data_IF_522430502704
#
_entry.id   IF_522430502704
#
_cell.length_a   1.000
_cell.length_b   1.000
_cell.length_c   1.000
_cell.angle_alpha   90.00
_cell.angle_beta   90.00
_cell.angle_gamma   90.00
#
_symmetry.space_group_name_H-M   'P 1'
#
loop_
_entity.id
_entity.type
_entity.pdbx_description
1 polymer ?
#
# COMPACT_ATOMS: atom_id res chain seq x y z
N UNK A 1 8.69 29.90 26.95
CA UNK A 1 9.16 29.41 25.18
C UNK A 1 7.93 29.02 24.80
N UNK A 2 7.89 29.74 23.36
CA UNK A 2 6.58 29.53 22.52
C UNK A 2 7.00 28.77 21.28
N UNK A 3 6.15 27.67 20.71
CA UNK A 3 6.59 26.81 20.04
C UNK A 3 5.18 27.60 18.94
N UNK A 4 5.91 27.04 17.60
CA UNK A 4 5.34 27.41 16.56
C UNK A 4 5.12 25.65 15.91
N UNK A 5 3.22 25.41 15.79
CA UNK A 5 3.04 24.47 15.12
C UNK A 5 2.75 24.61 13.60
N UNK A 6 2.81 23.79 12.63
CA UNK A 6 2.87 23.38 11.11
C UNK A 6 2.16 22.53 10.86
N UNK A 7 0.88 22.07 10.17
CA UNK A 7 0.72 21.03 10.30
C UNK A 7 0.72 20.93 8.45
N UNK A 8 1.32 20.18 7.66
CA UNK A 8 1.04 19.45 6.25
C UNK A 8 -0.30 19.26 6.08
N UNK A 9 -0.83 19.17 4.89
CA UNK A 9 -2.30 18.88 4.56
C UNK A 9 -1.41 17.98 3.45
N UNK A 10 -0.84 18.06 2.02
CA UNK A 10 -0.45 17.31 1.36
C UNK A 10 0.97 16.80 0.91
N UNK A 11 1.55 15.49 0.72
CA UNK A 11 2.79 14.64 0.84
C UNK A 11 3.01 15.61 -0.37
N UNK A 12 4.77 15.46 -0.15
CA UNK A 12 5.62 16.29 -0.86
C UNK A 12 6.82 17.02 -0.04
N UNK A 13 7.44 17.56 -1.13
CA UNK A 13 8.68 18.58 -0.11
C UNK A 13 8.15 19.74 -0.40
N UNK A 14 8.96 20.31 0.61
CA UNK A 14 8.80 21.96 0.62
C UNK A 14 9.53 22.45 1.38
N UNK A 15 9.66 23.74 1.75
CA UNK A 15 10.85 24.41 2.62
C UNK A 15 10.15 25.42 3.66
N UNK A 16 10.07 25.64 4.94
CA UNK A 16 10.19 26.58 5.72
C UNK A 16 10.84 27.50 5.90
N UNK A 17 10.66 28.61 5.76
CA UNK A 17 11.58 30.04 5.52
C UNK A 17 11.73 30.53 6.76
N UNK A 18 12.25 30.63 8.07
CA UNK A 18 12.08 31.58 9.01
C UNK A 18 12.91 32.23 8.81
N UNK A 19 12.68 33.84 8.95
CA UNK A 19 13.17 34.99 9.13
C UNK A 19 12.95 36.42 10.32
N UNK A 20 14.03 36.47 11.13
CA UNK A 20 13.93 37.12 12.10
C UNK A 20 14.88 38.34 12.15
N UNK A 21 14.26 39.37 11.70
CA UNK A 21 15.50 40.49 11.17
C UNK A 21 16.35 40.31 10.25
N UNK A 22 17.79 40.66 10.05
CA UNK A 22 18.71 40.10 9.81
C UNK A 22 18.97 38.39 9.04
N UNK A 23 18.53 37.78 9.99
CA UNK A 23 19.12 35.89 10.12
C UNK A 23 18.08 35.29 9.58
N UNK A 24 18.16 34.57 8.32
CA UNK A 24 17.22 33.47 7.56
C UNK A 24 17.59 32.31 8.12
N UNK A 25 16.35 31.41 7.82
CA UNK A 25 16.95 29.72 8.11
C UNK A 25 15.74 29.26 7.55
N UNK A 26 16.28 28.23 6.34
CA UNK A 26 15.55 27.76 5.49
C UNK A 26 15.77 25.89 5.83
N UNK A 27 14.95 25.71 6.63
CA UNK A 27 14.15 24.36 7.12
C UNK A 27 13.48 23.39 5.72
N UNK A 28 14.10 22.09 5.36
CA UNK A 28 13.28 21.46 4.51
C UNK A 28 12.72 20.52 4.97
N UNK A 29 10.89 20.64 4.36
CA UNK A 29 10.08 19.70 5.08
C UNK A 29 9.36 18.77 3.80
N UNK A 30 9.61 17.58 4.54
CA UNK A 30 8.46 16.56 3.88
C UNK A 30 7.62 15.99 4.10
N UNK A 31 6.26 15.95 3.64
CA UNK A 31 5.17 15.57 4.25
C UNK A 31 5.18 13.96 3.67
N UNK A 32 4.84 12.68 4.31
CA UNK A 32 4.56 11.71 3.89
C UNK A 32 3.72 11.11 3.06
N UNK A 33 3.38 10.28 2.51
CA UNK A 33 1.75 9.39 2.32
C UNK A 33 1.23 9.04 3.76
N UNK A 34 -0.26 8.89 3.57
CA UNK A 34 -1.22 8.76 4.52
C UNK A 34 -0.78 7.02 4.03
N UNK A 35 -0.62 6.54 2.88
CA UNK A 35 -0.18 5.25 2.23
C UNK A 35 0.54 4.29 2.54
N UNK A 36 0.67 3.28 3.92
CA UNK A 36 2.08 2.98 4.36
C UNK A 36 2.27 1.89 3.15
N UNK A 37 1.61 1.69 2.40
CA UNK A 37 1.90 0.18 1.55
C UNK A 37 3.25 0.75 0.67
N UNK A 38 4.20 -0.30 0.51
CA UNK A 38 4.93 -0.21 -0.43
C UNK A 38 5.29 -1.01 -1.40
N UNK A 39 5.08 -0.94 -2.72
CA UNK A 39 4.65 -1.88 -4.15
C UNK A 39 5.49 -1.29 -5.16
N UNK A 40 5.62 -2.55 -6.14
CA UNK A 40 6.00 -1.82 -7.67
C UNK A 40 5.87 -2.71 -8.75
N UNK A 41 6.66 -2.65 -10.13
CA UNK A 41 6.41 -3.78 -10.67
C UNK A 41 6.46 -5.24 -10.21
N UNK A 42 5.84 -6.23 -10.30
CA UNK A 42 5.75 -6.91 -10.17
C UNK A 42 5.43 -8.68 -11.38
N UNK A 43 6.16 -9.69 -11.47
CA UNK A 43 5.44 -10.64 -12.36
C UNK A 43 5.69 -12.09 -11.61
N UNK A 44 4.89 -12.76 -11.88
CA UNK A 44 4.69 -14.29 -11.66
C UNK A 44 3.57 -15.10 -11.64
N UNK A 45 3.30 -16.47 -11.44
CA UNK A 45 1.98 -17.18 -11.84
C UNK A 45 0.95 -16.81 -12.75
N UNK A 46 1.17 -16.09 -13.92
CA UNK A 46 0.24 -15.72 -14.71
C UNK A 46 -0.29 -14.75 -14.87
N UNK A 47 0.12 -13.52 -13.63
CA UNK A 47 0.08 -12.59 -13.66
C UNK A 47 1.46 -11.78 -13.59
N UNK A 48 1.54 -10.43 -14.43
CA UNK A 48 2.19 -9.05 -14.43
C UNK A 48 1.17 -7.87 -13.79
N UNK A 49 2.03 -7.36 -13.09
CA UNK A 49 1.66 -6.11 -12.25
C UNK A 49 2.89 -5.08 -12.89
N UNK A 50 2.11 -3.67 -13.06
CA UNK A 50 2.88 -2.76 -13.57
C UNK A 50 2.05 -1.30 -12.85
N UNK A 51 2.76 -0.13 -12.31
CA UNK A 51 2.58 1.17 -11.94
C UNK A 51 2.07 1.97 -12.84
N UNK A 52 0.69 2.22 -12.66
CA UNK A 52 0.34 3.90 -13.54
C UNK A 52 1.19 4.79 -12.96
N UNK A 53 0.46 5.39 -13.99
CA UNK A 53 1.01 7.09 -14.08
C UNK A 53 0.78 7.69 -12.23
N UNK A 54 -0.37 7.43 -12.08
CA UNK A 54 -1.28 7.95 -10.93
C UNK A 54 -0.72 7.00 -9.27
N UNK A 55 -0.01 6.18 -9.67
CA UNK A 55 0.35 5.22 -8.74
C UNK A 55 -0.21 4.15 -8.48
N UNK A 56 -1.45 3.72 -8.93
CA UNK A 56 -2.21 2.84 -9.05
C UNK A 56 -1.24 1.64 -9.55
N UNK A 57 -1.87 0.44 -9.35
CA UNK A 57 -1.55 -1.06 -10.23
C UNK A 57 -2.61 -1.26 -10.99
N UNK A 58 -1.46 -1.80 -12.55
CA UNK A 58 -2.32 -2.40 -13.34
C UNK A 58 -1.70 -4.22 -13.37
N UNK A 59 -3.19 -4.42 -13.87
CA UNK A 59 -3.08 -5.99 -13.85
C UNK A 59 -3.15 -6.43 -15.08
N UNK A 60 -2.44 -7.30 -15.26
CA UNK A 60 -2.73 -7.93 -16.51
C UNK A 60 -2.24 -9.46 -16.68
N UNK A 61 -3.01 -10.37 -16.80
CA UNK A 61 -2.60 -12.16 -17.30
C UNK A 61 -2.57 -11.99 -18.86
N UNK A 62 -2.59 -11.44 -19.59
CA UNK A 62 -2.46 -11.86 -21.15
C UNK A 62 -3.84 -12.62 -21.83
N UNK A 63 -2.82 -13.47 -22.08
CA UNK A 63 -3.93 -14.95 -22.66
C UNK A 63 -3.65 -16.33 -21.51
N UNK A 64 -2.65 -15.94 -20.36
CA UNK A 64 -2.86 -16.80 -19.35
C UNK A 64 -4.36 -16.49 -18.43
N UNK A 65 -3.96 -17.89 -17.42
CA UNK A 65 -5.21 -18.04 -16.67
C UNK A 65 -4.30 -18.13 -15.29
N UNK A 66 -4.53 -16.60 -14.26
CA UNK A 66 -3.38 -17.07 -13.04
C UNK A 66 -4.41 -18.05 -12.20
N UNK A 67 -3.73 -19.04 -11.56
CA UNK A 67 -3.97 -20.42 -10.75
C UNK A 67 -4.43 -19.44 -9.14
N UNK A 68 -5.53 -20.37 -8.94
CA UNK A 68 -5.89 -20.08 -7.54
C UNK A 68 -5.16 -20.17 -6.63
N UNK A 69 -4.71 -19.18 -5.78
CA UNK A 69 -3.92 -18.90 -4.68
C UNK A 69 -2.84 -18.55 -4.94
N UNK A 70 -2.77 -18.29 -6.63
CA UNK A 70 -1.36 -17.67 -6.99
C UNK A 70 -1.70 -16.36 -6.99
N UNK A 71 -0.26 -15.97 -7.29
CA UNK A 71 -0.64 -14.28 -7.65
C UNK A 71 0.73 -13.99 -7.24
N UNK A 72 0.89 -12.34 -6.99
CA UNK A 72 2.20 -11.58 -6.58
C UNK A 72 2.18 -10.75 -5.45
N UNK A 73 3.28 -10.99 -4.73
CA UNK A 73 3.75 -9.99 -3.62
C UNK A 73 4.58 -9.43 -3.03
N UNK A 74 4.86 -8.37 -2.13
CA UNK A 74 5.41 -7.67 -2.33
C UNK A 74 5.71 -7.58 -0.42
N UNK A 75 7.27 -7.71 -0.08
CA UNK A 75 7.95 -7.64 1.52
C UNK A 75 8.62 -6.36 1.40
N UNK A 76 7.90 -5.72 2.78
CA UNK A 76 8.34 -3.91 3.25
C UNK A 76 8.15 -4.18 4.52
N UNK A 77 9.61 -3.49 4.77
CA UNK A 77 9.86 -2.89 5.87
C UNK A 77 8.56 -1.98 7.14
N UNK A 78 8.59 -2.95 8.60
CA UNK A 78 7.05 -2.08 8.94
C UNK A 78 8.08 -1.18 9.96
N UNK A 79 7.93 0.30 10.45
CA UNK A 79 7.99 1.08 11.11
C UNK A 79 7.39 0.49 12.80
N UNK A 80 8.34 0.74 13.70
CA UNK A 80 7.71 0.53 14.98
C UNK A 80 6.53 1.04 15.46
N UNK A 81 6.34 2.13 14.97
CA UNK A 81 5.02 3.40 15.30
C UNK A 81 4.02 2.43 15.22
N UNK A 82 3.88 1.97 14.14
CA UNK A 82 2.47 1.17 13.52
C UNK A 82 2.65 0.01 14.19
N UNK A 83 3.34 -0.61 14.68
CA UNK A 83 3.17 -2.01 15.41
C UNK A 83 2.29 -2.17 16.53
N UNK A 84 1.53 -3.08 16.46
CA UNK A 84 0.25 -3.22 17.79
C UNK A 84 -0.99 -2.36 17.70
N UNK A 85 -0.94 -1.07 16.73
CA UNK A 85 -2.33 -0.11 16.57
C UNK A 85 -3.02 -0.89 14.93
N UNK A 86 -4.30 -0.19 15.16
CA UNK A 86 -4.98 -0.52 14.52
C UNK A 86 -4.95 0.10 13.56
N UNK A 87 -4.86 -0.53 12.39
CA UNK A 87 -4.42 -0.12 10.20
C UNK A 87 -5.91 -0.74 9.73
N UNK A 88 -6.03 0.50 8.53
CA UNK A 88 -7.11 0.14 7.97
C UNK A 88 -6.53 -0.32 6.34
N UNK A 89 -6.73 -1.30 5.66
CA UNK A 89 -6.61 -2.05 4.91
C UNK A 89 -7.97 -1.32 3.70
N UNK A 90 -7.58 -0.53 2.57
CA UNK A 90 -9.58 -0.23 1.81
C UNK A 90 -8.83 -0.14 0.06
N UNK A 91 -9.67 -0.39 -0.48
CA UNK A 91 -9.70 -0.17 -2.15
C UNK A 91 -10.74 1.15 -2.22
N UNK A 92 -10.24 1.68 -3.75
CA UNK A 92 -11.01 2.66 -4.50
C UNK A 92 -11.68 1.73 -5.66
N UNK A 93 -13.04 1.87 -5.87
CA UNK A 93 -13.44 1.36 -6.86
C UNK A 93 -14.03 0.01 -7.63
N UNK A 94 -13.31 -0.87 -7.86
CA UNK A 94 -13.54 -2.34 -8.13
C UNK A 94 -12.51 -3.29 -8.26
N UNK A 95 -12.09 -4.26 -7.62
CA UNK A 95 -11.08 -5.37 -7.25
C UNK A 95 -10.96 -5.69 -8.24
N UNK A 96 -10.18 -5.83 -8.95
CA UNK A 96 -9.89 -6.62 -10.73
C UNK A 96 -9.80 -8.05 -10.51
N UNK A 97 -10.91 -8.50 -11.48
CA UNK A 97 -11.13 -10.46 -11.58
C UNK A 97 -11.86 -10.62 -10.15
N UNK A 98 -10.96 -11.48 -9.31
CA UNK A 98 -11.09 -12.07 -8.15
C UNK A 98 -10.26 -12.25 -7.03
N UNK A 99 -9.74 -11.15 -7.31
CA UNK A 99 -8.54 -10.80 -5.87
C UNK A 99 -8.72 -10.83 -5.03
N UNK A 100 -8.21 -11.42 -4.09
CA UNK A 100 -8.09 -11.37 -2.85
C UNK A 100 -6.70 -10.50 -2.19
N UNK A 101 -6.39 -9.27 -1.77
CA UNK A 101 -5.66 -8.52 -1.38
C UNK A 101 -5.27 -8.62 0.19
N UNK A 102 -4.16 -9.50 0.32
CA UNK A 102 -4.25 -9.93 2.06
C UNK A 102 -2.93 -8.67 2.45
N UNK A 103 -2.25 -8.84 3.42
CA UNK A 103 -1.49 -8.32 4.63
C UNK A 103 -1.02 -9.31 5.32
N UNK A 104 -0.13 -9.68 5.21
CA UNK A 104 0.72 -11.26 6.13
C UNK A 104 1.88 -10.70 6.88
N UNK A 105 2.45 -11.41 8.03
CA UNK A 105 3.18 -11.15 8.53
C UNK A 105 3.75 -12.74 9.04
N UNK A 106 4.62 -12.79 9.04
CA UNK A 106 5.55 -14.11 9.28
C UNK A 106 4.49 -15.36 8.41
N UNK A 107 4.36 -15.10 7.71
CA UNK A 107 3.41 -16.12 6.75
C UNK A 107 2.02 -16.30 7.09
N UNK A 108 1.84 -15.87 8.34
CA UNK A 108 -0.06 -15.72 8.82
C UNK A 108 -0.53 -14.52 8.03
N UNK A 109 -1.27 -14.38 7.84
CA UNK A 109 -3.04 -13.66 7.01
C UNK A 109 -3.33 -12.69 8.50
N UNK A 110 -2.87 -11.56 8.21
CA UNK A 110 -3.39 -10.56 8.97
C UNK A 110 -4.57 -10.38 8.98
N UNK A 111 -5.32 -10.21 7.74
CA UNK A 111 -6.48 -9.87 7.15
C UNK A 111 -6.23 -9.05 5.73
N UNK A 112 -7.75 -8.96 5.43
CA UNK A 112 -7.16 -8.56 3.63
C UNK A 112 -8.58 -7.61 3.17
N UNK A 113 -8.86 -7.01 2.07
CA UNK A 113 -9.64 -7.00 1.07
C UNK A 113 -9.96 -7.69 -0.37
N UNK A 114 -10.95 -8.17 -0.96
CA UNK A 114 -11.80 -8.51 -1.73
C UNK A 114 -13.21 -7.65 -2.71
N UNK A 115 -13.60 -8.14 -3.51
CA UNK A 115 -14.55 -7.68 -4.30
C UNK A 115 -16.20 -7.92 -2.91
N UNK A 116 -16.76 -6.55 -2.69
CA UNK A 116 -17.64 -7.07 -1.55
C UNK A 116 -17.22 -6.87 -0.33
N UNK A 117 -16.30 -7.07 -0.26
CA UNK A 117 -15.29 -6.84 1.44
C UNK A 117 -14.54 -6.23 1.22
N UNK A 118 -14.36 -4.98 1.81
CA UNK A 118 -13.61 -3.37 2.03
C UNK A 118 -13.05 -3.26 3.24
N UNK A 119 -12.62 -1.95 3.19
CA UNK A 119 -12.34 -1.38 5.04
C UNK A 119 -12.11 -2.65 6.20
N UNK A 120 -11.14 -3.40 5.88
CA UNK A 120 -10.94 -3.90 7.27
C UNK A 120 -10.00 -3.52 7.62
N UNK A 121 -9.90 -3.05 8.98
CA UNK A 121 -9.33 -3.31 10.60
C UNK A 121 -8.18 -4.45 10.73
N UNK A 122 -7.04 -4.46 10.41
CA UNK A 122 -5.80 -5.34 10.48
C UNK A 122 -5.07 -4.50 11.71
N UNK A 123 -4.26 -5.61 12.37
CA UNK A 123 -3.16 -5.22 13.19
C UNK A 123 -1.94 -6.07 13.26
N UNK A 124 -0.82 -5.22 13.48
CA UNK A 124 0.40 -6.24 13.01
C UNK A 124 0.89 -6.65 14.41
N UNK A 125 1.58 -7.91 14.72
CA UNK A 125 1.78 -8.04 15.76
C UNK A 125 3.35 -7.40 16.25
N UNK A 126 3.48 -7.63 17.81
CA UNK A 126 4.13 -6.99 17.98
C UNK A 126 5.67 -8.08 17.90
N UNK A 127 6.68 -7.43 17.16
CA UNK A 127 8.36 -7.84 17.34
C UNK A 127 8.09 -7.88 15.64
N UNK A 128 7.21 -7.93 14.77
CA UNK A 128 6.69 -8.06 13.40
C UNK A 128 7.99 -6.70 12.47
N UNK A 129 8.95 -6.99 11.87
CA UNK A 129 9.33 -6.08 10.93
C UNK A 129 9.52 -5.79 9.78
N UNK A 130 8.76 -6.85 9.38
CA UNK A 130 7.98 -6.84 7.52
C UNK A 130 6.91 -7.57 7.68
N UNK A 131 6.22 -6.97 6.61
CA UNK A 131 5.10 -7.77 6.26
C UNK A 131 5.30 -7.99 4.75
N UNK A 132 4.01 -8.66 4.29
CA UNK A 132 3.92 -9.20 2.92
C UNK A 132 2.88 -8.65 2.56
N UNK A 133 2.30 -7.39 1.57
CA UNK A 133 1.62 -7.10 0.92
C UNK A 133 1.42 -8.54 -0.14
N UNK A 134 0.29 -9.71 -0.44
CA UNK A 134 0.00 -10.51 -1.33
C UNK A 134 -1.33 -10.12 -1.84
N UNK A 135 -1.70 -10.37 -3.46
CA UNK A 135 -2.51 -10.14 -4.07
C UNK A 135 -2.78 -11.24 -4.87
N UNK A 136 -3.90 -12.15 -4.79
CA UNK A 136 -4.12 -13.60 -4.74
C UNK A 136 -4.98 -13.63 -6.09
N UNK A 137 -5.25 -14.86 -6.75
CA UNK A 137 -6.07 -15.19 -7.36
C UNK A 137 -7.08 -15.92 -6.17
N UNK A 138 -8.30 -15.38 -6.30
CA UNK A 138 -9.73 -15.82 -5.54
C UNK A 138 -10.20 -16.58 -6.19
N UNK A 139 -11.70 -17.10 -5.54
CA UNK A 139 -12.63 -17.96 -6.32
C UNK A 139 -12.40 -19.46 -6.57
N UNK A 140 -12.94 -19.90 -7.37
CA UNK A 140 -13.23 -21.53 -7.77
C UNK A 140 -12.67 -22.04 -8.73
N UNK A 141 -12.06 -21.08 -9.74
CA UNK A 141 -11.40 -21.51 -10.50
C UNK A 141 -10.38 -20.95 -10.84
N UNK A 142 -9.32 -20.90 -11.31
CA UNK A 142 -8.06 -20.35 -12.46
C UNK A 142 -8.94 -19.17 -13.24
N UNK A 143 -8.77 -18.07 -13.50
CA UNK A 143 -9.00 -17.05 -14.41
C UNK A 143 -7.98 -16.26 -14.92
N UNK A 144 -8.60 -15.66 -15.73
CA UNK A 144 -7.97 -14.48 -16.84
C UNK A 144 -8.05 -13.10 -15.26
N UNK A 145 -7.17 -12.05 -15.85
CA UNK A 145 -7.03 -10.79 -14.21
C UNK A 145 -6.71 -9.60 -15.29
N UNK A 146 -7.49 -8.92 -15.70
CA UNK A 146 -7.15 -7.15 -16.23
C UNK A 146 -7.95 -6.64 -15.11
N UNK A 147 -7.21 -5.38 -15.47
CA UNK A 147 -8.12 -4.01 -14.50
C UNK A 147 -6.73 -3.32 -13.79
N UNK A 148 -7.12 -2.67 -12.77
CA UNK A 148 -6.12 -1.44 -12.24
C UNK A 148 -6.92 -1.40 -10.66
N UNK A 149 -5.99 -1.54 -10.12
CA UNK A 149 -6.20 -1.09 -8.60
C UNK A 149 -5.75 -0.37 -7.43
N UNK A 150 -6.48 1.02 -6.60
CA UNK A 150 -6.06 1.65 -6.31
C UNK A 150 -6.47 1.16 -4.67
N UNK A 151 -5.22 0.78 -3.84
CA UNK A 151 -5.07 0.08 -2.86
C UNK A 151 -4.71 0.81 -2.00
N UNK A 152 -5.17 0.78 -0.55
CA UNK A 152 -3.98 1.53 0.48
C UNK A 152 -4.15 1.15 1.89
N UNK A 153 -3.54 1.48 2.87
CA UNK A 153 -3.32 0.84 4.25
C UNK A 153 -2.67 2.08 5.03
N UNK A 154 -3.59 2.07 6.19
CA UNK A 154 -3.43 3.50 6.45
C UNK A 154 -3.71 3.34 8.49
N UNK A 155 -3.06 4.08 8.78
CA UNK A 155 -3.07 4.22 10.57
C UNK A 155 -4.52 4.30 10.94
N UNK A 156 -5.69 3.78 11.45
CA UNK A 156 -6.64 3.82 12.51
C UNK A 156 -7.84 3.09 11.71
N UNK A 157 -8.74 3.42 12.05
CA UNK A 157 -9.91 2.31 11.89
C UNK A 157 -11.16 3.06 10.81
N UNK A 158 -10.44 4.30 9.96
CA UNK A 158 -11.14 5.09 8.84
C UNK A 158 -10.09 5.31 7.39
N UNK A 159 -11.15 4.55 6.25
CA UNK A 159 -10.43 4.44 5.50
C UNK A 159 -10.76 6.00 4.79
N UNK A 160 -9.76 6.61 3.97
CA UNK A 160 -10.08 7.86 3.36
C UNK A 160 -10.19 7.76 1.77
N UNK A 161 -9.86 9.08 1.13
CA UNK A 161 -9.62 9.12 -0.32
C UNK A 161 -8.19 8.44 -0.31
N UNK A 162 -8.02 7.60 -1.95
CA UNK A 162 -7.10 6.89 -2.23
C UNK A 162 -5.76 8.06 -2.03
N UNK A 163 -4.89 7.36 -1.84
CA UNK A 163 -3.38 8.30 -2.03
C UNK A 163 -2.48 7.21 -2.51
N UNK A 164 -1.76 7.81 -3.22
CA UNK A 164 -0.68 7.08 -3.88
C UNK A 164 0.44 6.78 -2.78
N UNK A 165 0.90 5.50 -2.18
CA UNK A 165 1.88 5.38 -1.60
C UNK A 165 3.67 5.82 -1.92
N UNK A 166 4.51 6.72 -0.70
CA UNK A 166 5.52 7.14 -1.16
C UNK A 166 6.57 5.96 -2.10
N UNK A 167 6.27 4.92 -1.61
CA UNK A 167 6.87 3.92 -2.37
C UNK A 167 6.40 3.12 -3.81
N UNK A 168 6.52 3.72 -4.82
CA UNK A 168 5.68 2.55 -6.13
C UNK A 168 6.73 2.26 -6.92
N UNK A 169 7.80 1.60 -6.39
CA UNK A 169 9.23 1.21 -7.22
C UNK A 169 9.71 -0.17 -6.39
N UNK A 170 9.04 -0.29 -5.28
CA UNK A 170 9.61 -1.88 -4.54
C UNK A 170 9.01 -3.14 -5.72
N UNK A 171 10.03 -3.80 -6.30
CA UNK A 171 10.30 -5.17 -6.97
C UNK A 171 9.48 -5.73 -6.59
N UNK A 172 8.35 -6.06 -6.97
CA UNK A 172 7.72 -7.89 -5.86
C UNK A 172 8.27 -8.89 -6.94
N UNK A 173 7.18 -10.10 -6.62
CA UNK A 173 7.23 -11.14 -7.30
C UNK A 173 6.22 -12.26 -7.28
N UNK A 174 6.29 -13.27 -7.84
CA UNK A 174 5.27 -14.44 -7.85
C UNK A 174 5.21 -15.08 -6.22
N UNK A 175 3.76 -14.74 -5.85
CA UNK A 175 3.63 -15.80 -4.41
C UNK A 175 3.84 -17.15 -4.84
N UNK A 176 4.62 -17.59 -3.87
CA UNK A 176 5.53 -19.45 -3.54
C UNK A 176 4.75 -20.17 -2.99
#
# INVERSE_FOLDING_TARGET
>A
MGALSITGIKPGSTSLKLTAGKITKTVPITVLSRNLLAYGPASGNGLTVTVAQDGSLDFSSGTESVPLYKGVSWEFDVPEDIVGVPLIISYTGDVPGTLVIGLYANANSLGGVYQGKNNTVVTIPKGTTRIELRILRGGVTAGSVSGNLKIQLELGNTAHEWMKPDVTSLEGGGVN
#
